data_IF_659874973292
#
_entry.id   IF_659874973292
#
_cell.length_a   1.000
_cell.length_b   1.000
_cell.length_c   1.000
_cell.angle_alpha   90.00
_cell.angle_beta   90.00
_cell.angle_gamma   90.00
#
_symmetry.space_group_name_H-M   'P 1'
#
loop_
_entity.id
_entity.type
_entity.pdbx_description
1 polymer ?
#
# COMPACT_ATOMS: atom_id res chain seq x y z
N UNK A 1 -51.91 -33.45 -75.20
CA UNK A 1 -53.03 -32.19 -75.42
C UNK A 1 -53.89 -32.47 -74.93
N UNK A 2 -54.77 -31.72 -73.86
CA UNK A 2 -54.94 -30.49 -73.64
C UNK A 2 -54.34 -30.45 -72.44
N UNK A 3 -54.05 -29.01 -71.64
CA UNK A 3 -54.20 -27.53 -71.89
C UNK A 3 -55.43 -27.63 -70.68
N UNK A 4 -55.57 -27.17 -69.67
CA UNK A 4 -56.28 -25.81 -69.02
C UNK A 4 -55.61 -25.05 -67.73
N UNK A 5 -56.12 -23.95 -67.91
CA UNK A 5 -55.11 -22.84 -67.25
C UNK A 5 -55.15 -22.89 -65.63
N UNK A 6 -54.09 -22.04 -65.18
CA UNK A 6 -55.05 -21.83 -63.53
C UNK A 6 -55.51 -20.70 -63.64
N UNK A 7 -56.73 -20.75 -62.49
CA UNK A 7 -57.77 -19.68 -61.75
C UNK A 7 -57.06 -18.85 -61.25
N UNK A 8 -57.29 -17.80 -61.25
CA UNK A 8 -56.56 -16.15 -61.08
C UNK A 8 -57.01 -15.77 -59.05
N UNK A 9 -56.11 -16.82 -58.71
CA UNK A 9 -56.00 -16.96 -57.05
C UNK A 9 -55.13 -16.27 -56.29
N UNK A 10 -54.03 -16.35 -56.95
CA UNK A 10 -52.38 -16.44 -56.29
C UNK A 10 -51.95 -14.79 -56.78
N UNK A 11 -52.57 -13.25 -57.54
CA UNK A 11 -52.10 -12.62 -57.63
C UNK A 11 -52.87 -11.41 -56.03
N UNK A 12 -53.60 -11.62 -55.42
CA UNK A 12 -53.38 -11.12 -54.54
C UNK A 12 -52.80 -11.43 -52.91
N UNK A 13 -52.20 -11.75 -53.10
CA UNK A 13 -51.06 -12.38 -51.53
C UNK A 13 -49.74 -11.99 -51.90
N UNK A 14 -48.98 -11.72 -53.38
CA UNK A 14 -47.70 -11.17 -53.20
C UNK A 14 -48.26 -9.38 -53.08
N UNK A 15 -48.91 -8.94 -53.02
CA UNK A 15 -48.50 -7.57 -52.45
C UNK A 15 -49.20 -7.28 -50.83
N UNK A 16 -49.19 -8.29 -50.48
CA UNK A 16 -49.40 -8.00 -48.79
C UNK A 16 -47.92 -8.44 -47.86
N UNK A 17 -46.79 -8.67 -48.32
CA UNK A 17 -45.37 -8.88 -48.01
C UNK A 17 -44.33 -7.96 -48.38
N UNK A 18 -44.88 -6.55 -49.20
CA UNK A 18 -43.66 -5.58 -49.87
C UNK A 18 -43.88 -4.47 -49.29
N UNK A 19 -44.58 -4.40 -48.11
CA UNK A 19 -44.70 -2.91 -47.72
C UNK A 19 -44.43 -2.88 -46.08
N UNK A 20 -43.55 -3.94 -46.08
CA UNK A 20 -42.98 -4.05 -44.15
C UNK A 20 -41.56 -3.91 -44.54
N UNK A 21 -41.09 -3.62 -45.66
CA UNK A 21 -39.40 -3.15 -45.40
C UNK A 21 -38.73 -1.81 -45.92
N UNK A 22 -39.18 -1.26 -44.90
CA UNK A 22 -38.77 0.28 -44.81
C UNK A 22 -39.06 0.84 -44.00
N UNK A 23 -38.43 -0.13 -42.84
CA UNK A 23 -38.01 0.74 -41.33
C UNK A 23 -36.47 1.09 -42.01
N UNK A 24 -36.30 2.34 -41.93
CA UNK A 24 -35.25 3.24 -42.19
C UNK A 24 -34.20 2.40 -41.08
N UNK A 25 -32.92 2.05 -41.59
CA UNK A 25 -32.11 2.13 -40.86
C UNK A 25 -31.24 3.60 -40.71
N UNK A 26 -31.84 4.04 -39.74
CA UNK A 26 -31.05 5.17 -39.26
C UNK A 26 -29.51 4.89 -38.79
N UNK A 27 -28.46 5.57 -39.15
CA UNK A 27 -27.13 5.69 -39.07
C UNK A 27 -26.85 5.26 -37.83
N UNK A 28 -26.19 4.44 -36.87
CA UNK A 28 -25.69 4.05 -35.66
C UNK A 28 -25.01 5.50 -35.45
N UNK A 29 -25.25 6.42 -35.26
CA UNK A 29 -25.18 7.37 -34.09
C UNK A 29 -23.87 6.62 -33.34
N UNK A 30 -22.60 7.21 -33.31
CA UNK A 30 -21.57 6.78 -32.23
C UNK A 30 -22.14 7.49 -30.93
N UNK A 31 -22.53 7.09 -30.14
CA UNK A 31 -22.80 7.74 -28.83
C UNK A 31 -21.28 8.12 -28.21
N UNK A 32 -21.40 9.39 -28.42
CA UNK A 32 -20.08 10.18 -28.17
C UNK A 32 -20.74 10.23 -27.29
N UNK A 33 -20.08 9.28 -25.70
CA UNK A 33 -19.50 9.33 -24.40
C UNK A 33 -19.67 10.77 -24.48
N UNK A 34 -20.48 11.89 -23.53
CA UNK A 34 -20.31 12.91 -23.53
C UNK A 34 -19.25 13.02 -22.07
N UNK A 35 -18.11 13.50 -21.83
CA UNK A 35 -16.87 13.22 -20.97
C UNK A 35 -17.25 14.36 -20.14
N UNK A 36 -18.47 13.77 -19.22
CA UNK A 36 -18.50 14.70 -18.09
C UNK A 36 -17.84 14.05 -17.09
N UNK A 37 -17.33 14.98 -16.33
CA UNK A 37 -17.00 16.12 -15.08
C UNK A 37 -18.14 15.67 -13.97
N UNK A 38 -18.12 14.77 -13.65
CA UNK A 38 -19.31 14.69 -11.95
C UNK A 38 -19.02 15.66 -11.17
N UNK A 39 -18.07 15.99 -10.96
CA UNK A 39 -17.55 16.91 -9.79
C UNK A 39 -17.29 18.42 -10.03
N UNK A 40 -17.49 19.06 -9.07
CA UNK A 40 -16.71 20.35 -9.63
C UNK A 40 -16.08 21.48 -9.13
N UNK A 41 -15.42 22.19 -9.23
CA UNK A 41 -14.23 22.83 -8.80
C UNK A 41 -14.86 23.74 -7.62
N UNK A 42 -14.15 23.51 -6.69
CA UNK A 42 -14.67 24.08 -5.32
C UNK A 42 -15.73 22.52 -4.66
N UNK A 43 -16.21 21.99 -5.47
CA UNK A 43 -17.20 21.01 -4.12
C UNK A 43 -16.72 20.39 -3.36
N UNK A 44 -17.60 19.84 -2.37
CA UNK A 44 -17.07 19.47 -0.98
C UNK A 44 -17.60 17.79 -1.45
N UNK A 45 -16.38 16.79 -1.42
CA UNK A 45 -16.68 15.55 -1.30
C UNK A 45 -15.36 14.17 -0.31
N UNK A 46 -15.88 13.74 -0.22
CA UNK A 46 -15.73 12.74 0.15
C UNK A 46 -14.32 11.59 -0.43
N UNK A 47 -12.80 11.59 -0.14
CA UNK A 47 -11.99 11.19 -1.13
C UNK A 47 -11.32 9.98 -0.14
N UNK A 48 -11.28 8.84 -0.79
CA UNK A 48 -10.42 8.02 -0.28
C UNK A 48 -8.73 7.94 -0.38
N UNK A 49 -8.07 7.97 0.95
CA UNK A 49 -6.62 7.93 0.60
C UNK A 49 -6.41 6.42 1.38
N UNK A 50 -6.07 5.51 0.82
CA UNK A 50 -5.43 4.24 1.47
C UNK A 50 -6.95 3.88 1.71
N UNK A 51 -7.26 3.01 2.57
CA UNK A 51 -8.21 1.84 2.72
C UNK A 51 -9.63 3.09 3.38
N UNK A 52 -8.88 3.96 3.94
CA UNK A 52 -10.41 5.17 4.41
C UNK A 52 -10.56 6.72 3.96
N UNK A 53 -11.41 6.54 4.26
CA UNK A 53 -12.51 8.12 3.93
C UNK A 53 -12.18 9.28 4.43
N UNK A 54 -11.78 10.51 3.53
CA UNK A 54 -11.50 11.65 4.15
C UNK A 54 -12.43 12.95 3.66
N UNK A 55 -12.66 13.76 4.43
CA UNK A 55 -13.35 15.17 3.74
C UNK A 55 -12.41 15.66 2.65
N UNK A 56 -12.65 15.67 1.63
CA UNK A 56 -12.15 16.83 0.86
C UNK A 56 -12.37 17.88 -0.34
N UNK A 57 -11.86 18.77 -0.72
CA UNK A 57 -12.05 19.80 -1.85
C UNK A 57 -11.87 19.43 -3.32
N UNK A 58 -12.71 19.13 -4.30
CA UNK A 58 -12.05 19.55 -5.64
C UNK A 58 -11.50 21.08 -6.08
N UNK A 59 -10.13 21.09 -6.29
CA UNK A 59 -9.37 22.28 -6.63
C UNK A 59 -9.66 22.28 -8.26
N UNK A 60 -9.08 21.63 -8.86
CA UNK A 60 -9.22 21.25 -10.39
C UNK A 60 -9.75 19.91 -10.85
N UNK A 61 -10.22 20.36 -12.27
CA UNK A 61 -10.81 18.59 -12.90
C UNK A 61 -9.83 18.56 -14.27
N UNK A 62 -9.92 17.52 -14.78
CA UNK A 62 -9.02 17.43 -16.03
C UNK A 62 -9.61 15.93 -16.53
N UNK A 63 -9.92 15.99 -17.98
CA UNK A 63 -10.00 14.87 -18.55
C UNK A 63 -8.59 14.31 -19.37
N UNK A 64 -8.17 12.82 -18.83
CA UNK A 64 -6.94 12.60 -19.27
C UNK A 64 -6.91 11.53 -20.40
N UNK A 65 -5.69 11.89 -21.00
CA UNK A 65 -6.24 11.27 -22.75
C UNK A 65 -4.75 11.09 -23.22
N UNK A 66 -3.59 11.57 -22.57
CA UNK A 66 -1.96 10.94 -22.77
C UNK A 66 -1.80 9.26 -22.58
N UNK A 67 -2.14 9.05 -21.42
CA UNK A 67 -1.36 7.56 -21.27
C UNK A 67 -2.94 6.62 -20.94
N UNK A 68 -3.21 5.16 -21.90
CA UNK A 68 -3.93 4.64 -22.31
C UNK A 68 -4.16 4.02 -20.70
N UNK A 69 -3.33 4.12 -19.99
CA UNK A 69 -3.64 3.25 -18.23
C UNK A 69 -4.20 4.54 -17.39
N UNK A 70 -4.03 5.74 -17.79
CA UNK A 70 -4.94 6.83 -17.38
C UNK A 70 -5.56 7.79 -17.84
N UNK A 71 -6.57 6.96 -19.00
CA UNK A 71 -8.16 7.57 -19.61
C UNK A 71 -8.64 7.44 -18.38
N UNK A 72 -9.34 8.85 -18.68
CA UNK A 72 -10.45 9.12 -18.01
C UNK A 72 -10.54 10.44 -17.22
N UNK A 73 -11.76 10.52 -15.90
CA UNK A 73 -11.74 11.71 -15.10
C UNK A 73 -10.97 11.90 -14.42
N UNK A 74 -10.50 12.45 -14.24
CA UNK A 74 -9.17 13.29 -12.69
C UNK A 74 -9.83 14.93 -12.27
N UNK A 75 -9.33 14.26 -10.91
CA UNK A 75 -9.50 15.26 -9.98
C UNK A 75 -8.48 15.85 -9.17
N UNK A 76 -8.32 17.41 -9.36
CA UNK A 76 -6.66 17.22 -7.96
C UNK A 76 -7.95 18.19 -6.83
N UNK A 77 -7.30 17.26 -5.70
CA UNK A 77 -8.28 17.41 -4.47
C UNK A 77 -7.01 18.09 -3.41
N UNK A 78 -7.53 18.40 -2.60
CA UNK A 78 -6.97 18.95 -1.23
C UNK A 78 -7.56 18.71 -0.13
N UNK A 79 -7.40 18.02 0.68
CA UNK A 79 -7.79 17.09 1.81
C UNK A 79 -8.11 18.11 2.79
N UNK A 80 -9.18 17.80 3.66
CA UNK A 80 -9.56 18.85 5.07
C UNK A 80 -8.69 18.60 5.85
N UNK A 81 -8.28 19.83 6.39
CA UNK A 81 -6.88 19.81 7.27
C UNK A 81 -5.61 19.10 7.34
N UNK A 82 -5.07 18.94 6.27
CA UNK A 82 -3.60 18.27 5.37
C UNK A 82 -3.00 19.43 4.87
N UNK A 83 -1.51 19.13 4.59
CA UNK A 83 -0.61 20.15 3.96
C UNK A 83 -0.39 19.88 2.12
N UNK A 84 -1.15 21.03 1.89
CA UNK A 84 -0.82 21.05 0.50
C UNK A 84 -0.01 20.27 -0.43
N UNK A 85 1.28 19.53 0.25
CA UNK A 85 2.46 19.15 -0.24
C UNK A 85 1.65 17.56 -0.50
N UNK A 86 0.18 17.25 0.15
CA UNK A 86 -0.81 16.31 -0.05
C UNK A 86 -1.80 16.20 -1.48
N UNK A 87 -1.43 17.58 -1.93
CA UNK A 87 -2.60 17.54 -2.69
C UNK A 87 -2.36 16.57 -4.07
N UNK A 88 -2.89 15.98 -4.71
CA UNK A 88 -2.89 14.68 -5.40
C UNK A 88 -3.95 14.74 -6.72
N UNK A 89 -3.83 14.93 -8.03
CA UNK A 89 -4.93 13.97 -9.09
C UNK A 89 -5.42 12.71 -9.16
N UNK A 90 -6.43 12.51 -8.68
CA UNK A 90 -7.28 11.40 -8.07
C UNK A 90 -8.42 11.03 -9.14
N UNK A 91 -8.52 9.74 -9.79
CA UNK A 91 -9.64 9.17 -10.06
C UNK A 91 -10.68 9.52 -9.87
N UNK A 92 -11.90 9.51 -10.21
CA UNK A 92 -13.02 9.51 -10.13
C UNK A 92 -13.54 8.76 -9.49
N UNK A 93 -12.81 7.39 -9.26
CA UNK A 93 -13.44 6.23 -8.60
C UNK A 93 -13.02 6.32 -7.07
N UNK A 94 -11.91 7.39 -6.92
CA UNK A 94 -11.95 7.60 -5.39
C UNK A 94 -12.25 8.94 -4.96
N UNK A 95 -13.50 8.93 -5.59
CA UNK A 95 -14.65 10.62 -5.00
C UNK A 95 -15.92 9.55 -5.23
N UNK A 96 -16.00 10.12 -3.90
CA UNK A 96 -17.46 10.12 -3.09
C UNK A 96 -18.17 11.64 -3.17
N UNK A 97 -19.85 11.32 -3.61
CA UNK A 97 -20.54 12.80 -3.17
C UNK A 97 -21.19 12.54 -1.41
N UNK A 98 -20.60 14.60 -1.20
CA UNK A 98 -20.87 14.63 0.27
C UNK A 98 -22.63 14.30 0.43
N UNK A 99 -23.02 13.25 0.44
CA UNK A 99 -24.18 12.38 1.35
C UNK A 99 -24.18 11.81 2.20
N UNK A 100 -25.37 11.65 3.60
CA UNK A 100 -25.17 11.01 4.33
C UNK A 100 -25.27 9.93 4.57
N UNK A 101 -25.13 8.55 3.18
CA UNK A 101 -24.75 7.14 3.16
C UNK A 101 -23.23 7.28 3.03
N UNK A 102 -22.68 7.87 2.30
CA UNK A 102 -20.89 7.96 2.23
C UNK A 102 -20.42 9.05 3.70
N UNK A 103 -20.81 9.83 3.75
CA UNK A 103 -20.72 9.91 5.64
C UNK A 103 -21.00 8.59 6.35
N UNK A 104 -21.59 7.79 6.81
CA UNK A 104 -21.99 6.42 7.31
C UNK A 104 -21.21 5.61 6.81
N UNK A 105 -20.66 5.32 5.54
CA UNK A 105 -19.53 4.29 5.39
C UNK A 105 -18.59 5.01 5.71
N UNK A 106 -17.63 6.41 5.67
CA UNK A 106 -17.01 7.01 6.33
C UNK A 106 -16.41 6.43 7.81
N UNK A 107 -17.43 6.67 8.77
CA UNK A 107 -17.95 6.59 9.81
C UNK A 107 -17.45 5.00 10.32
N UNK A 108 -18.44 4.10 9.40
CA UNK A 108 -18.44 2.27 9.42
C UNK A 108 -16.49 2.31 9.69
N UNK A 109 -16.26 2.46 8.26
CA UNK A 109 -14.69 2.24 8.09
C UNK A 109 -13.68 2.33 8.84
N UNK A 110 -13.93 3.44 9.77
CA UNK A 110 -12.77 4.16 10.41
C UNK A 110 -13.15 3.36 11.59
N UNK A 111 -14.69 3.31 12.03
CA UNK A 111 -14.78 2.57 13.64
C UNK A 111 -14.18 0.73 13.03
N UNK A 112 -14.02 -0.37 11.96
CA UNK A 112 -13.93 -0.97 11.53
C UNK A 112 -12.02 -1.32 11.18
N UNK A 113 -11.74 -0.21 11.05
CA UNK A 113 -9.80 0.10 11.03
C UNK A 113 -9.54 0.38 12.12
N UNK A 114 -10.42 0.75 13.12
CA UNK A 114 -10.20 0.91 14.59
C UNK A 114 -10.06 -0.55 15.50
N UNK A 115 -11.07 -1.15 15.08
CA UNK A 115 -11.57 -2.32 15.59
C UNK A 115 -10.68 -3.66 15.60
N UNK A 116 -9.85 -3.26 14.01
CA UNK A 116 -8.46 -4.17 13.72
C UNK A 116 -7.20 -4.08 13.94
N UNK A 117 -7.36 -2.62 14.34
CA UNK A 117 -6.08 -2.58 15.42
C UNK A 117 -6.02 -2.74 16.89
N UNK A 118 -7.48 -2.95 17.16
CA UNK A 118 -7.51 -3.01 18.95
C UNK A 118 -7.14 -5.09 18.95
N UNK A 119 -6.98 -5.82 17.81
CA UNK A 119 -6.94 -7.17 18.34
C UNK A 119 -8.17 -8.19 19.00
N UNK A 120 -9.34 -7.41 19.15
CA UNK A 120 -10.10 -8.01 19.79
C UNK A 120 -10.74 -8.95 18.72
N UNK A 121 -10.92 -9.91 18.67
CA UNK A 121 -11.93 -11.31 17.62
C UNK A 121 -12.83 -10.71 18.42
N UNK A 122 -14.28 -10.92 17.72
CA UNK A 122 -15.73 -11.25 17.55
C UNK A 122 -15.93 -12.28 18.58
N UNK A 123 -16.11 -12.77 19.58
CA UNK A 123 -17.56 -13.46 19.88
C UNK A 123 -18.45 -12.96 20.47
N UNK A 124 -19.54 -13.12 20.30
CA UNK A 124 -20.82 -13.35 20.99
C UNK A 124 -21.41 -11.56 21.59
N UNK A 125 -23.17 -11.57 20.96
CA UNK A 125 -23.80 -10.81 21.61
C UNK A 125 -23.97 -11.20 23.18
N UNK A 126 -24.54 -10.04 24.05
CA UNK A 126 -25.47 -9.59 24.76
C UNK A 126 -25.44 -8.05 25.18
N UNK A 127 -26.69 -7.40 25.10
CA UNK A 127 -27.30 -5.99 25.91
C UNK A 127 -26.35 -5.95 27.44
N UNK A 128 -26.63 -4.95 27.43
CA UNK A 128 -27.13 -3.96 28.69
C UNK A 128 -26.00 -4.65 30.01
N UNK A 129 -25.45 -3.10 30.73
CA UNK A 129 -25.15 -2.68 32.02
C UNK A 129 -24.01 -3.52 32.47
N UNK A 130 -23.07 -2.99 32.99
CA UNK A 130 -22.69 -1.69 33.37
C UNK A 130 -21.41 -1.15 34.13
N UNK A 131 -20.97 -0.06 33.93
CA UNK A 131 -19.76 0.62 35.33
C UNK A 131 -18.81 -0.29 35.22
N UNK A 132 -17.58 -0.04 34.20
CA UNK A 132 -16.44 -0.20 34.65
C UNK A 132 -15.30 -0.04 33.39
N UNK A 133 -14.79 1.21 33.12
CA UNK A 133 -13.33 1.23 32.24
C UNK A 133 -14.44 2.51 31.48
N UNK A 134 -14.87 3.82 32.04
CA UNK A 134 -14.00 5.28 31.69
C UNK A 134 -12.92 5.16 32.47
N UNK A 135 -11.96 5.79 31.33
CA UNK A 135 -10.07 6.08 31.66
C UNK A 135 -9.08 4.98 30.76
N UNK A 136 -9.91 5.01 29.65
CA UNK A 136 -9.24 4.88 28.05
C UNK A 136 -9.35 6.57 27.54
N UNK A 137 -8.43 7.70 27.96
CA UNK A 137 -7.99 8.70 27.61
C UNK A 137 -8.06 8.34 26.15
N UNK A 138 -9.12 8.73 25.76
CA UNK A 138 -9.01 8.75 24.24
C UNK A 138 -7.68 10.07 23.69
N UNK A 139 -6.60 9.72 23.58
CA UNK A 139 -5.59 10.91 22.48
C UNK A 139 -6.13 11.47 21.62
N UNK A 140 -6.80 13.38 21.77
CA UNK A 140 -7.37 13.87 21.45
C UNK A 140 -6.63 13.82 19.92
N UNK A 141 -7.64 14.27 18.36
CA UNK A 141 -7.22 14.24 17.63
C UNK A 141 -5.92 15.63 17.39
N UNK A 142 -5.85 16.68 18.79
CA UNK A 142 -4.92 16.91 18.80
C UNK A 142 -3.26 16.38 19.24
N UNK A 143 -3.37 15.28 19.99
CA UNK A 143 -2.38 14.60 20.47
C UNK A 143 -1.93 14.06 19.81
N UNK A 144 -2.38 13.59 18.54
CA UNK A 144 -1.80 12.81 17.05
C UNK A 144 -0.88 13.85 16.51
N UNK A 145 -1.70 14.92 16.30
CA UNK A 145 -0.74 16.72 15.29
C UNK A 145 0.44 16.91 16.36
N UNK A 146 0.46 16.78 17.61
CA UNK A 146 1.19 17.13 18.63
C UNK A 146 2.79 15.99 18.82
N UNK A 147 2.26 14.52 17.82
CA UNK A 147 3.45 13.99 18.26
C UNK A 147 4.14 14.11 17.19
N UNK A 148 5.47 14.14 17.70
CA UNK A 148 6.60 14.64 17.17
C UNK A 148 6.44 13.95 15.95
N UNK A 149 6.52 14.31 14.50
CA UNK A 149 6.82 13.38 13.42
C UNK A 149 8.08 13.32 12.99
N UNK A 150 8.47 11.87 13.54
CA UNK A 150 9.66 11.27 13.77
C UNK A 150 10.54 11.39 11.98
N UNK A 151 11.51 11.82 11.80
CA UNK A 151 11.88 11.38 10.32
C UNK A 151 13.60 11.24 10.60
N UNK A 152 13.69 9.73 10.31
CA UNK A 152 14.96 9.52 9.71
C UNK A 152 15.56 9.50 8.40
N UNK A 153 16.02 10.27 8.39
CA UNK A 153 17.05 10.72 6.99
C UNK A 153 17.46 9.52 6.64
N UNK A 154 16.73 9.30 5.12
CA UNK A 154 17.63 7.55 4.65
C UNK A 154 18.45 8.49 3.26
N UNK A 155 19.52 7.94 3.19
CA UNK A 155 20.57 8.35 1.93
C UNK A 155 20.14 8.34 1.10
N UNK A 156 19.97 8.78 -0.16
CA UNK A 156 20.26 8.88 -1.66
C UNK A 156 20.22 7.10 -2.01
N UNK A 157 21.50 7.33 -1.76
CA UNK A 157 21.91 5.79 -2.26
C UNK A 157 21.13 4.31 -2.18
N UNK A 158 20.53 4.96 -0.82
CA UNK A 158 19.60 3.41 -0.53
C UNK A 158 18.55 4.09 -0.95
N UNK A 159 17.56 4.97 -0.65
CA UNK A 159 16.46 5.57 -1.49
C UNK A 159 16.08 4.77 -2.83
N UNK A 160 17.44 4.80 -3.56
CA UNK A 160 17.80 4.21 -5.02
C UNK A 160 17.88 2.49 -4.83
N UNK A 161 18.44 2.06 -4.07
CA UNK A 161 17.76 0.78 -3.74
C UNK A 161 16.79 0.31 -3.25
N UNK A 162 15.94 1.04 -2.76
CA UNK A 162 14.38 0.53 -2.39
C UNK A 162 14.10 0.95 -3.77
N UNK A 163 13.84 1.76 -4.52
CA UNK A 163 13.79 1.82 -5.72
C UNK A 163 13.76 0.48 -6.72
N UNK A 164 14.94 0.47 -6.67
CA UNK A 164 15.31 -0.92 -7.24
C UNK A 164 14.57 -2.56 -6.95
N UNK A 165 14.70 -2.08 -5.53
CA UNK A 165 14.03 -3.43 -4.53
C UNK A 165 12.54 -4.17 -4.80
N UNK A 166 11.88 -2.26 -5.13
CA UNK A 166 10.50 -2.58 -5.73
C UNK A 166 9.97 -3.03 -6.41
N UNK A 167 11.00 -2.22 -7.89
CA UNK A 167 11.16 -2.67 -9.21
C UNK A 167 11.21 -4.25 -9.86
N UNK A 168 12.59 -4.54 -9.10
CA UNK A 168 12.76 -6.13 -9.43
C UNK A 168 11.23 -6.94 -8.53
N UNK A 169 11.05 -6.74 -7.37
CA UNK A 169 9.52 -7.74 -6.55
C UNK A 169 8.79 -7.80 -7.44
N UNK A 170 8.20 -6.51 -7.95
CA UNK A 170 6.51 -6.32 -8.17
C UNK A 170 6.43 -5.98 -9.36
N UNK A 171 7.55 -5.41 -10.27
CA UNK A 171 7.56 -5.38 -12.29
C UNK A 171 8.35 -6.52 -12.29
N UNK A 172 9.45 -6.68 -12.40
CA UNK A 172 10.04 -7.98 -12.69
C UNK A 172 9.84 -9.31 -12.76
N UNK A 173 9.34 -9.62 -11.18
CA UNK A 173 8.56 -10.82 -10.38
C UNK A 173 9.82 -11.71 -10.25
N UNK A 174 10.95 -11.07 -9.70
CA UNK A 174 11.68 -11.46 -8.94
C UNK A 174 12.05 -11.60 -7.63
N UNK A 175 12.78 -12.54 -6.99
CA UNK A 175 13.21 -12.95 -5.80
C UNK A 175 14.14 -12.89 -5.07
N UNK A 176 14.55 -12.27 -3.81
CA UNK A 176 15.40 -12.25 -3.10
C UNK A 176 16.37 -14.11 -3.24
N UNK A 177 17.10 -14.25 -2.91
CA UNK A 177 17.58 -15.54 -2.60
C UNK A 177 17.47 -15.85 -1.19
N UNK A 178 16.98 -16.80 -0.67
CA UNK A 178 16.75 -17.14 0.77
C UNK A 178 16.94 -18.53 1.12
N UNK A 179 18.01 -18.72 2.15
CA UNK A 179 18.48 -18.15 3.01
C UNK A 179 19.72 -17.16 2.75
N UNK A 180 20.03 -15.57 3.19
CA UNK A 180 20.91 -14.66 2.80
C UNK A 180 22.07 -15.43 3.54
N UNK A 181 22.94 -15.22 2.44
CA UNK A 181 24.61 -15.80 2.90
C UNK A 181 24.65 -14.48 4.09
N UNK A 182 24.42 -12.82 3.63
CA UNK A 182 24.48 -12.09 4.87
C UNK A 182 23.20 -11.76 5.43
N UNK A 183 22.62 -12.32 6.33
CA UNK A 183 20.85 -11.85 7.20
C UNK A 183 21.54 -10.75 7.95
N UNK A 184 20.09 -9.99 8.56
CA UNK A 184 20.09 -9.44 9.37
C UNK A 184 20.93 -9.09 10.71
N UNK A 185 20.81 -10.60 11.73
CA UNK A 185 22.31 -10.62 12.25
C UNK A 185 23.35 -10.20 12.28
N UNK A 186 23.83 -10.98 10.88
CA UNK A 186 25.31 -10.47 9.81
C UNK A 186 25.31 -9.21 9.85
N UNK A 187 24.15 -8.30 9.57
CA UNK A 187 24.34 -7.19 9.10
C UNK A 187 24.86 -6.12 10.39
N UNK A 188 24.18 -6.64 11.61
CA UNK A 188 23.81 -5.96 12.47
C UNK A 188 25.36 -6.21 13.78
N UNK A 189 25.83 -7.50 13.42
CA UNK A 189 27.00 -7.71 14.24
C UNK A 189 28.32 -7.13 13.43
N UNK A 190 27.83 -6.98 11.96
CA UNK A 190 29.12 -6.41 11.39
C UNK A 190 29.23 -4.48 11.71
N UNK A 191 28.09 -3.91 12.16
CA UNK A 191 27.93 -2.92 12.51
C UNK A 191 28.55 -2.50 13.69
N UNK A 192 28.02 -3.92 14.55
CA UNK A 192 28.55 -3.56 16.28
C UNK A 192 30.31 -3.39 16.16
N UNK A 193 30.60 -4.36 15.29
CA UNK A 193 32.48 -4.39 14.88
C UNK A 193 32.96 -3.09 14.51
N UNK A 194 32.21 -2.39 13.21
CA UNK A 194 32.37 -1.50 12.49
C UNK A 194 32.47 -0.38 13.59
N UNK A 195 31.87 -0.15 14.47
CA UNK A 195 31.52 0.76 15.57
C UNK A 195 32.38 0.57 16.73
N UNK A 196 33.05 -0.24 16.88
CA UNK A 196 33.82 -0.41 18.28
C UNK A 196 35.19 -0.11 17.54
N UNK A 197 35.87 -0.74 16.38
CA UNK A 197 37.04 0.08 15.63
C UNK A 197 37.05 0.88 15.40
N UNK A 198 36.14 2.58 14.97
CA UNK A 198 36.07 3.16 14.53
C UNK A 198 36.33 4.67 15.79
N UNK A 199 35.65 4.48 17.04
CA UNK A 199 35.74 5.35 18.15
C UNK A 199 36.15 5.31 18.79
N UNK A 200 37.68 4.48 18.59
CA UNK A 200 38.48 4.22 19.63
C UNK A 200 37.67 4.35 21.75
N UNK A 201 37.14 3.10 21.77
CA UNK A 201 36.52 3.21 23.22
C UNK A 201 36.19 4.11 23.95
N UNK A 202 36.14 5.02 23.96
CA UNK A 202 36.12 6.36 25.01
C UNK A 202 34.79 7.11 25.33
N UNK A 203 33.83 6.73 23.87
CA UNK A 203 33.04 7.74 23.41
C UNK A 203 31.28 6.82 23.22
N UNK A 204 31.20 5.94 22.86
CA UNK A 204 30.64 4.44 22.40
C UNK A 204 30.13 3.57 23.90
N UNK A 205 28.82 4.09 23.42
CA UNK A 205 27.71 3.30 24.95
C UNK A 205 27.45 2.14 24.45
N UNK A 206 28.07 0.99 24.96
CA UNK A 206 27.73 -0.43 24.66
C UNK A 206 26.69 -0.93 24.56
N UNK A 207 26.56 -0.81 26.16
CA UNK A 207 25.12 -1.18 26.59
C UNK A 207 23.69 -0.78 25.66
N UNK A 208 23.96 0.84 25.35
CA UNK A 208 22.97 0.98 24.82
C UNK A 208 22.84 0.61 23.10
N UNK A 209 24.03 0.64 22.69
CA UNK A 209 23.92 0.08 21.12
C UNK A 209 23.51 -1.25 21.27
N UNK A 210 23.96 -2.12 22.10
CA UNK A 210 23.50 -3.42 22.31
C UNK A 210 21.72 -3.29 22.31
N UNK A 211 21.12 -2.77 23.40
CA UNK A 211 19.88 -2.20 23.22
C UNK A 211 19.02 -1.93 22.04
N UNK A 212 19.65 -1.12 21.29
CA UNK A 212 19.63 -0.37 20.05
C UNK A 212 18.80 -1.91 18.90
N UNK A 213 20.78 -2.60 19.16
CA UNK A 213 20.84 -3.50 17.85
C UNK A 213 19.49 -4.76 18.24
N UNK A 214 19.17 -4.94 19.71
CA UNK A 214 18.26 -6.29 20.25
C UNK A 214 17.11 -5.59 19.60
N UNK A 215 16.40 -4.42 19.80
CA UNK A 215 15.40 -4.33 19.31
C UNK A 215 14.99 -4.18 18.37
N UNK A 216 16.21 -3.43 17.43
CA UNK A 216 15.49 -3.35 15.60
C UNK A 216 15.32 -5.29 15.35
N UNK A 217 16.34 -6.32 15.87
CA UNK A 217 15.53 -7.62 15.51
C UNK A 217 14.59 -7.85 16.28
N UNK A 218 14.51 -7.56 17.38
CA UNK A 218 12.81 -7.70 17.88
C UNK A 218 11.78 -7.17 16.96
N UNK A 219 11.83 -5.76 16.46
CA UNK A 219 11.25 -5.10 15.54
C UNK A 219 10.80 -6.11 13.91
N UNK A 220 12.06 -6.73 13.55
CA UNK A 220 12.50 -6.99 12.53
C UNK A 220 11.82 -8.46 12.27
N UNK A 221 11.64 -9.32 13.17
CA UNK A 221 11.07 -10.65 13.56
C UNK A 221 9.34 -10.37 13.95
N UNK A 222 8.95 -9.22 14.25
CA UNK A 222 7.69 -8.77 14.11
C UNK A 222 7.39 -8.34 13.14
N UNK A 223 8.13 -7.26 12.79
CA UNK A 223 7.29 -6.33 11.36
C UNK A 223 7.28 -7.44 10.13
N UNK A 224 8.19 -8.47 9.78
CA UNK A 224 8.37 -9.34 8.85
C UNK A 224 7.20 -9.68 8.10
N UNK A 225 6.58 -10.88 8.87
CA UNK A 225 5.44 -11.13 8.29
C UNK A 225 4.24 -10.18 8.18
N UNK A 226 4.19 -9.48 8.86
CA UNK A 226 2.63 -8.24 9.08
C UNK A 226 2.98 -7.10 7.76
N UNK A 227 3.81 -6.81 7.47
CA UNK A 227 4.32 -5.47 6.84
C UNK A 227 5.08 -5.02 6.17
N UNK A 228 6.59 -6.16 6.02
CA UNK A 228 7.83 -5.25 5.19
C UNK A 228 7.91 -6.26 4.25
N UNK A 229 7.30 -7.42 4.09
CA UNK A 229 6.68 -8.20 2.20
C UNK A 229 5.87 -7.42 1.35
N UNK A 230 6.31 -7.32 0.12
CA UNK A 230 5.47 -7.22 -0.58
C UNK A 230 4.42 -8.46 -1.04
N UNK A 231 3.47 -8.35 -1.75
CA UNK A 231 2.61 -9.54 -2.34
C UNK A 231 2.72 -10.37 -2.93
N UNK A 232 4.03 -10.17 -3.64
CA UNK A 232 4.32 -11.27 -4.75
C UNK A 232 5.49 -11.95 -3.58
N UNK A 233 6.17 -11.86 -2.41
CA UNK A 233 6.46 -12.24 -1.48
C UNK A 233 6.53 -13.64 -0.53
N UNK A 234 5.07 -13.25 -0.65
CA UNK A 234 4.21 -13.97 0.54
C UNK A 234 4.42 -15.36 0.75
N UNK A 235 4.13 -15.74 -1.02
CA UNK A 235 4.04 -17.49 -0.76
C UNK A 235 5.34 -17.64 -0.60
N UNK A 236 6.53 -17.29 -0.92
CA UNK A 236 8.22 -17.84 -0.60
C UNK A 236 7.95 -17.56 1.29
N UNK A 237 7.63 -16.64 1.61
CA UNK A 237 7.64 -16.23 3.48
C UNK A 237 6.98 -17.63 3.87
N UNK A 238 5.80 -18.01 3.69
CA UNK A 238 4.85 -18.68 4.15
C UNK A 238 6.18 -20.35 3.76
N UNK A 239 5.81 -20.88 2.77
CA UNK A 239 7.02 -21.75 2.84
C UNK A 239 8.56 -22.20 3.52
N UNK A 240 9.01 -20.64 3.56
CA UNK A 240 10.32 -20.54 4.71
C UNK A 240 9.65 -20.99 5.50
N UNK A 241 8.70 -20.53 6.54
CA UNK A 241 8.18 -20.60 7.88
C UNK A 241 8.20 -21.95 8.33
N UNK A 242 7.29 -22.67 6.98
CA UNK A 242 6.85 -24.04 6.95
C UNK A 242 7.91 -24.72 7.06
N UNK A 243 8.88 -24.41 6.49
CA UNK A 243 9.99 -25.34 5.78
C UNK A 243 11.25 -25.21 7.85
N UNK A 244 10.80 -24.47 7.68
CA UNK A 244 12.15 -23.75 8.99
C UNK A 244 11.21 -23.18 10.18
N UNK A 245 10.17 -23.94 11.36
CA UNK A 245 9.36 -23.26 12.26
C UNK A 245 10.03 -22.81 13.53
N UNK A 246 11.55 -22.90 13.41
CA UNK A 246 12.19 -22.20 14.58
C UNK A 246 13.18 -21.45 14.01
N UNK A 247 13.12 -21.43 13.12
CA UNK A 247 14.53 -19.90 12.46
C UNK A 247 13.55 -19.06 12.21
N UNK A 248 14.26 -17.52 12.81
CA UNK A 248 13.95 -16.48 13.13
C UNK A 248 14.10 -15.81 12.09
N UNK A 249 13.17 -14.52 11.49
CA UNK A 249 13.40 -14.04 10.16
C UNK A 249 14.56 -13.37 10.34
N UNK A 250 15.23 -12.77 11.34
CA UNK A 250 16.97 -12.60 11.09
C UNK A 250 17.87 -13.52 11.00
N UNK A 251 17.55 -14.31 10.75
CA UNK A 251 18.78 -15.22 10.22
C UNK A 251 18.39 -16.02 9.17
N UNK A 252 16.74 -15.66 8.49
CA UNK A 252 17.45 -15.87 7.02
C UNK A 252 17.16 -14.76 6.18
N UNK A 253 16.81 -13.47 6.28
CA UNK A 253 16.65 -12.33 5.51
C UNK A 253 17.66 -11.36 5.67
N UNK A 254 18.14 -10.50 4.70
CA UNK A 254 18.78 -9.66 4.45
C UNK A 254 18.73 -8.70 4.72
N UNK A 255 19.44 -7.74 4.18
CA UNK A 255 19.92 -6.18 4.09
C UNK A 255 18.83 -5.58 3.44
N UNK A 256 17.91 -6.19 2.28
CA UNK A 256 16.87 -5.66 1.66
C UNK A 256 15.83 -5.32 2.56
N UNK A 257 15.55 -6.86 3.14
CA UNK A 257 14.49 -6.58 3.78
C UNK A 257 13.93 -5.62 5.14
N UNK A 258 15.52 -5.87 6.10
CA UNK A 258 15.99 -4.90 6.90
C UNK A 258 16.34 -3.12 6.42
N UNK A 259 16.00 -3.05 5.34
CA UNK A 259 16.29 -1.49 4.75
C UNK A 259 14.73 -0.72 4.95
N UNK A 260 13.72 -2.30 4.22
CA UNK A 260 12.18 -1.68 4.42
C UNK A 260 11.67 -1.40 5.63
N UNK A 261 12.58 -1.93 7.15
CA UNK A 261 12.28 -1.56 8.45
C UNK A 261 12.39 -0.33 8.55
N UNK A 262 13.79 0.16 8.44
CA UNK A 262 13.68 1.66 8.51
C UNK A 262 13.19 2.42 8.33
N UNK A 263 12.47 2.28 6.68
CA UNK A 263 11.60 3.47 6.33
C UNK A 263 10.15 3.21 6.90
N UNK A 264 9.82 1.81 7.76
CA UNK A 264 8.38 1.74 8.71
C UNK A 264 8.89 2.25 10.30
N UNK A 265 9.84 2.13 10.35
CA UNK A 265 10.50 2.88 11.79
C UNK A 265 10.11 4.15 12.29
N UNK A 266 9.80 5.51 11.60
CA UNK A 266 9.88 6.26 12.59
C UNK A 266 8.22 6.07 12.59
N UNK A 267 7.07 5.31 11.71
CA UNK A 267 5.66 5.18 12.04
C UNK A 267 5.55 4.47 13.53
N UNK A 268 6.72 3.53 13.52
CA UNK A 268 6.44 2.22 14.74
C UNK A 268 6.96 3.22 16.23
N UNK A 269 7.86 3.66 15.67
CA UNK A 269 8.33 4.86 17.12
C UNK A 269 7.73 6.14 17.68
N UNK A 270 6.48 6.29 16.57
CA UNK A 270 5.49 7.40 17.11
C UNK A 270 4.36 6.70 17.64
N UNK A 271 4.51 5.42 17.43
CA UNK A 271 3.26 4.82 18.78
C UNK A 271 3.75 4.13 20.01
N UNK A 272 5.46 4.69 20.41
CA UNK A 272 5.74 4.19 22.05
C UNK A 272 5.69 5.68 22.75
N UNK A 273 5.96 5.34 24.12
CA UNK A 273 5.53 6.12 25.19
C UNK A 273 7.22 6.68 25.25
N UNK A 274 7.95 7.31 24.61
CA UNK A 274 9.48 7.36 24.87
C UNK A 274 9.49 8.95 24.64
N UNK A 275 10.18 9.84 25.53
CA UNK A 275 10.74 11.28 25.32
C UNK A 275 11.64 11.75 24.19
N UNK A 276 11.57 12.82 24.21
CA UNK A 276 11.92 13.99 22.81
C UNK A 276 13.54 13.41 22.90
N UNK A 277 14.13 13.06 23.70
CA UNK A 277 15.75 12.94 24.12
C UNK A 277 16.24 11.90 23.52
N UNK A 278 15.43 10.52 24.43
CA UNK A 278 15.73 9.23 23.89
C UNK A 278 15.37 9.13 22.61
N UNK A 279 14.08 9.20 22.14
CA UNK A 279 13.94 9.88 20.66
C UNK A 279 14.91 9.99 20.10
N UNK A 280 15.51 11.32 19.98
CA UNK A 280 16.50 11.68 19.23
C UNK A 280 17.73 10.95 19.26
N UNK A 281 18.45 10.32 20.15
CA UNK A 281 19.63 9.09 20.61
C UNK A 281 19.21 7.91 19.82
N UNK A 282 18.02 7.40 20.13
CA UNK A 282 18.01 6.28 19.10
C UNK A 282 17.62 6.51 17.61
N UNK A 283 17.14 7.67 16.92
CA UNK A 283 16.95 8.57 15.12
C UNK A 283 18.48 8.62 15.25
N UNK A 284 19.48 8.65 15.92
CA UNK A 284 20.84 9.43 15.77
C UNK A 284 21.58 7.71 15.38
N UNK A 285 21.46 6.78 16.08
CA UNK A 285 21.75 5.38 16.07
C UNK A 285 21.15 4.85 14.96
N UNK A 286 19.73 4.85 14.27
CA UNK A 286 19.23 4.86 13.45
C UNK A 286 20.37 5.43 12.08
N UNK A 287 20.29 6.18 12.08
CA UNK A 287 20.58 7.03 11.14
C UNK A 287 23.07 6.68 10.49
N UNK A 288 23.21 6.94 11.99
CA UNK A 288 24.12 6.11 11.60
C UNK A 288 24.07 4.52 11.20
N UNK A 289 23.87 3.24 11.76
CA UNK A 289 22.87 2.07 10.84
C UNK A 289 22.98 2.16 9.28
N UNK A 290 22.22 3.22 9.14
CA UNK A 290 22.06 3.49 7.49
C UNK A 290 23.20 4.21 6.53
N UNK A 291 23.87 4.72 7.27
CA UNK A 291 25.32 5.28 7.19
C UNK A 291 26.36 4.45 6.82
N UNK A 292 26.12 3.40 7.49
CA UNK A 292 26.89 2.02 7.55
C UNK A 292 26.79 1.18 6.29
N UNK A 293 25.39 1.05 6.07
CA UNK A 293 24.77 0.21 4.91
C UNK A 293 25.28 0.70 4.08
N UNK A 294 24.93 2.37 3.55
CA UNK A 294 25.34 3.03 2.65
C UNK A 294 26.90 2.58 2.18
N UNK A 295 27.71 3.02 3.43
CA UNK A 295 29.43 2.15 2.78
C UNK A 295 29.58 1.27 2.10
N UNK A 296 28.69 -0.23 2.76
CA UNK A 296 29.10 -1.41 2.64
C UNK A 296 27.95 -2.09 1.83
N UNK A 297 27.79 -1.07 0.90
CA UNK A 297 26.09 -1.15 0.13
C UNK A 297 25.99 -2.29 -0.87
N UNK A 298 27.61 -2.45 -1.61
CA UNK A 298 27.63 -3.60 -2.80
C UNK A 298 28.46 -5.23 -1.82
N UNK A 299 28.11 -4.82 -0.62
CA UNK A 299 28.77 -6.23 -0.28
C UNK A 299 27.37 -6.97 0.72
N UNK A 300 26.49 -5.63 1.31
CA UNK A 300 25.19 -6.42 2.35
C UNK A 300 24.16 -6.69 0.87
N UNK A 301 23.94 -5.76 -0.06
CA UNK A 301 22.98 -6.09 -1.02
C UNK A 301 23.10 -7.08 -1.93
N UNK A 302 22.27 -7.97 -2.56
CA UNK A 302 22.32 -8.99 -3.31
C UNK A 302 22.05 -7.85 -4.71
N UNK A 303 23.24 -8.08 -6.00
CA UNK A 303 23.18 -7.43 -7.01
C UNK A 303 22.30 -8.27 -7.80
N UNK A 304 21.88 -9.23 -7.96
CA UNK A 304 20.80 -9.76 -9.02
C UNK A 304 19.89 -11.03 -8.35
N UNK A 305 18.60 -10.56 -8.58
CA UNK A 305 17.59 -11.34 -7.65
C UNK A 305 17.25 -12.42 -8.47
N UNK A 306 16.68 -13.41 -8.18
CA UNK A 306 16.42 -15.02 -8.98
C UNK A 306 14.79 -14.31 -9.48
N UNK A 307 14.48 -15.04 -10.92
CA UNK A 307 13.50 -14.89 -11.72
C UNK A 307 12.48 -15.66 -10.89
N UNK A 308 11.45 -15.84 -10.64
CA UNK A 308 10.47 -16.69 -10.20
C UNK A 308 10.24 -17.90 -10.71
N UNK A 309 10.40 -19.03 -10.31
CA UNK A 309 9.39 -20.45 -11.24
C UNK A 309 7.83 -19.99 -11.71
N UNK A 310 7.96 -20.23 -12.91
CA UNK A 310 6.40 -19.81 -13.51
C UNK A 310 5.73 -20.73 -12.60
N UNK A 311 5.68 -22.23 -11.72
CA UNK A 311 4.62 -22.19 -11.01
C UNK A 311 4.48 -21.26 -9.55
N UNK A 312 5.78 -20.48 -9.18
CA UNK A 312 5.41 -19.80 -8.24
C UNK A 312 4.43 -18.34 -8.58
N UNK A 313 4.84 -17.69 -9.74
CA UNK A 313 4.05 -16.53 -10.37
C UNK A 313 2.79 -17.13 -10.30
N UNK A 314 2.27 -18.18 -11.18
CA UNK A 314 0.94 -18.30 -10.80
C UNK A 314 0.23 -18.89 -9.66
N UNK A 315 0.88 -19.00 -8.77
CA UNK A 315 0.53 -19.53 -7.28
C UNK A 315 -0.06 -17.73 -6.68
N UNK A 316 1.29 -17.14 -7.08
CA UNK A 316 0.75 -15.43 -6.85
C UNK A 316 0.09 -14.45 -7.36
N UNK A 317 -0.33 -14.94 -8.57
CA UNK A 317 -1.48 -14.25 -8.89
C UNK A 317 -3.09 -14.83 -8.87
N UNK A 318 -2.90 -16.20 -8.39
CA UNK A 318 -4.21 -16.74 -8.06
C UNK A 318 -4.59 -16.04 -6.42
N UNK A 319 -3.99 -15.37 -5.77
CA UNK A 319 -4.14 -14.98 -4.34
C UNK A 319 -4.16 -13.51 -4.39
#
# INVERSE_FOLDING_TARGET
MPQTEPTQEQQSQQQAVEVSKSQQEAPKEQQEETKELIFEINEKVLCYHGPLIYEAKVMDRNWMNEDPELQGPYYFVHYKGWKRTWDEWVPETRLLRWCDENIKMQLRLRDLYRMKQSGKSQNTYTEELGKRRRDAKLEKEEDYLRKPEIKIDIPDALKGQLVDDWENVTKNQQLVTLPREITVNGVLDRYKVYKKEKKGSRELNEELLEEVLHGIRIYFNKALGTMLLYRFERHQYAEIIRKNPKAEPVDIYGAEHLLRLFVQMPSLIAHTTMDTDAVQVLTDYLTDILRFMQKQQKQLFQAEYENAVPGYVALSEST
#
